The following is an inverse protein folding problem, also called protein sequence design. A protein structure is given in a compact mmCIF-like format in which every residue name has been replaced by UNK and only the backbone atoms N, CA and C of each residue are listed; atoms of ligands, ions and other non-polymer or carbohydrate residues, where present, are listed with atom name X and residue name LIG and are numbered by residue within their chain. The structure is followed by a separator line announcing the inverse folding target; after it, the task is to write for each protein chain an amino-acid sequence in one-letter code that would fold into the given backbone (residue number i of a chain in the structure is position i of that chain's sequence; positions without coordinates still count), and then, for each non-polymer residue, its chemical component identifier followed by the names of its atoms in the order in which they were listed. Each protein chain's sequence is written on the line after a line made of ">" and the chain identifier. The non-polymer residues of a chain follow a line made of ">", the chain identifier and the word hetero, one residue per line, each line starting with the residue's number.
data_IF_734901865458
#
_entry.id   IF_734901865458
#
_cell.length_a   1.000
_cell.length_b   1.000
_cell.length_c   1.000
_cell.angle_alpha   90.00
_cell.angle_beta   90.00
_cell.angle_gamma   90.00
#
_symmetry.space_group_name_H-M   'P 1'
#
loop_
_entity.id
_entity.type
_entity.pdbx_description
1 polymer ?
#
# COMPACT_ATOMS: atom_id res chain seq x y z
N UNK A 1 -5.89 7.64 4.75
CA UNK A 1 -6.44 6.15 5.81
C UNK A 1 -5.08 5.37 5.76
N UNK A 2 -4.94 4.83 7.12
CA UNK A 2 -3.69 3.57 6.97
C UNK A 2 -4.27 2.48 7.00
N UNK A 3 -3.37 1.86 5.88
CA UNK A 3 -3.56 0.18 5.99
C UNK A 3 -2.56 -0.51 6.00
N UNK A 4 -2.45 -1.76 6.69
CA UNK A 4 -2.23 -2.80 7.21
C UNK A 4 -1.96 -4.40 6.34
N UNK A 5 -0.77 -4.56 6.48
CA UNK A 5 -0.40 -5.75 5.53
C UNK A 5 -1.85 -6.74 5.17
N UNK A 6 -2.37 -6.50 6.20
CA UNK A 6 -3.28 -7.95 5.90
C UNK A 6 -4.54 -7.66 5.08
N UNK A 7 -5.18 -6.14 5.13
CA UNK A 7 -5.80 -5.97 4.20
C UNK A 7 -5.26 -5.74 2.89
N UNK A 8 -4.44 -5.34 2.83
CA UNK A 8 -3.33 -5.03 1.28
C UNK A 8 -3.09 -6.61 0.53
N UNK A 9 -3.00 -7.72 1.75
CA UNK A 9 -2.74 -9.12 1.66
C UNK A 9 -4.42 -9.54 0.65
N UNK A 10 -5.69 -9.35 1.42
CA UNK A 10 -6.71 -9.87 1.41
C UNK A 10 -6.71 -9.08 -0.21
N UNK A 11 -7.27 -8.29 -0.55
CA UNK A 11 -7.55 -7.38 -1.40
C UNK A 11 -6.42 -7.36 -2.98
N UNK A 12 -5.06 -7.76 -2.67
CA UNK A 12 -4.28 -8.26 -3.42
C UNK A 12 -4.30 -9.18 -3.83
N UNK A 13 -4.73 -10.60 -3.19
CA UNK A 13 -4.91 -11.78 -3.50
C UNK A 13 -6.52 -11.61 -3.96
N UNK A 14 -6.94 -11.52 -4.13
CA UNK A 14 -8.30 -10.68 -4.82
C UNK A 14 -8.49 -10.08 -5.92
N UNK A 15 -7.12 -9.46 -6.26
CA UNK A 15 -7.29 -8.18 -7.25
C UNK A 15 -7.86 -7.41 -7.43
N UNK A 16 -8.62 -6.62 -6.30
CA UNK A 16 -8.97 -5.85 -5.41
C UNK A 16 -8.83 -4.83 -4.91
N UNK A 17 -7.66 -4.26 -4.92
CA UNK A 17 -6.63 -2.96 -4.39
C UNK A 17 -7.40 -1.76 -4.92
N UNK A 18 -8.35 -2.24 -6.67
CA UNK A 18 -8.91 -0.82 -6.72
C UNK A 18 -10.32 -0.96 -5.45
N UNK A 19 -10.37 -1.16 -4.89
CA UNK A 19 -11.71 -0.89 -3.66
C UNK A 19 -11.38 0.27 -3.05
N UNK A 20 -9.99 0.23 -2.65
CA UNK A 20 -9.34 1.15 -2.05
C UNK A 20 -9.38 2.85 -2.32
N UNK A 21 -9.45 2.89 -3.52
CA UNK A 21 -9.82 4.21 -4.08
C UNK A 21 -11.32 5.28 -3.84
N UNK A 22 -11.89 4.37 -3.47
CA UNK A 22 -13.04 4.83 -2.65
C UNK A 22 -12.44 5.54 -1.14
N UNK A 23 -11.31 5.80 -0.86
CA UNK A 23 -10.97 6.37 0.34
C UNK A 23 -9.77 7.04 -0.25
N UNK A 24 -9.64 8.86 -0.70
CA UNK A 24 -9.28 10.01 -0.81
C UNK A 24 -7.35 9.78 -1.02
N UNK A 25 -7.16 9.07 0.18
CA UNK A 25 -5.73 8.94 0.48
C UNK A 25 -5.42 7.53 1.36
N UNK A 26 -4.80 6.50 0.77
CA UNK A 26 -4.80 5.22 1.05
C UNK A 26 -3.07 4.94 0.98
N UNK A 27 -2.78 5.18 2.27
CA UNK A 27 -1.24 5.17 2.64
C UNK A 27 -0.86 3.73 3.39
N UNK A 28 0.05 2.98 2.62
CA UNK A 28 0.49 1.95 2.97
C UNK A 28 1.90 2.18 4.12
N UNK A 29 2.17 1.35 5.10
CA UNK A 29 3.58 1.63 6.11
C UNK A 29 4.52 1.52 5.22
N UNK A 30 6.00 2.03 5.31
CA UNK A 30 7.05 1.22 4.01
C UNK A 30 7.25 -0.05 4.79
N UNK A 31 7.27 -0.42 6.24
CA UNK A 31 7.29 -1.37 6.52
C UNK A 31 6.28 -2.68 6.43
N UNK A 32 5.04 -2.70 6.08
CA UNK A 32 4.30 -3.26 5.31
C UNK A 32 4.21 -3.69 3.96
N UNK A 33 4.92 -2.56 2.89
CA UNK A 33 5.23 -2.71 1.52
C UNK A 33 6.64 -3.42 1.33
N UNK A 34 7.18 -3.25 2.35
CA UNK A 34 8.75 -4.49 2.71
C UNK A 34 8.21 -5.95 3.03
N UNK A 35 7.32 -6.14 3.71
CA UNK A 35 7.04 -7.09 3.83
C UNK A 35 6.23 -8.17 2.95
N UNK A 36 4.93 -7.04 2.13
CA UNK A 36 4.91 -7.48 0.57
C UNK A 36 5.82 -7.90 -0.72
N UNK A 37 6.61 -7.06 -0.65
CA UNK A 37 8.15 -7.27 -1.49
C UNK A 37 8.67 -8.21 -0.89
N UNK A 38 8.83 -8.81 0.51
CA UNK A 38 9.75 -10.22 1.00
C UNK A 38 8.78 -11.64 0.51
N UNK A 39 7.53 -11.45 0.45
CA UNK A 39 6.46 -12.51 0.59
C UNK A 39 7.20 -13.18 -1.04
N UNK A 40 6.47 -14.63 -1.12
CA UNK A 40 6.88 -15.57 -1.94
C UNK A 40 5.69 -15.32 -2.96
N UNK A 41 4.66 -14.38 -2.99
CA UNK A 41 2.99 -14.52 -3.92
C UNK A 41 4.04 -12.85 -4.91
N UNK A 42 4.13 -13.66 -6.28
CA UNK A 42 4.49 -12.64 -6.90
C UNK A 42 3.43 -12.01 -7.62
N UNK A 43 1.88 -12.49 -7.35
CA UNK A 43 0.34 -12.06 -8.16
C UNK A 43 0.65 -10.66 -7.30
N UNK A 44 0.95 -11.27 -5.48
CA UNK A 44 0.55 -9.98 -4.89
C UNK A 44 1.69 -9.08 -5.59
N UNK A 45 2.47 -9.22 -5.27
CA UNK A 45 3.72 -7.69 -5.41
C UNK A 45 3.27 -6.96 -6.76
N UNK A 46 3.29 -7.78 -7.67
CA UNK A 46 2.35 -8.00 -8.99
C UNK A 46 1.47 -6.00 -9.16
N UNK A 47 0.42 -6.26 -8.45
CA UNK A 47 -0.28 -5.65 -8.40
C UNK A 47 -0.66 -4.85 -7.15
N UNK A 48 -0.12 -4.94 -6.20
CA UNK A 48 0.71 -3.65 -5.40
C UNK A 48 1.52 -2.70 -6.17
N UNK A 49 2.25 -3.31 -6.60
CA UNK A 49 2.74 -2.16 -7.57
C UNK A 49 2.22 -1.49 -8.68
N UNK A 50 1.90 -2.03 -9.03
CA UNK A 50 0.62 -1.76 -10.03
C UNK A 50 -0.19 -0.37 -9.86
N UNK A 51 -1.14 -1.01 -7.86
CA UNK A 51 -1.83 -0.15 -7.46
C UNK A 51 -1.30 1.46 -6.84
N UNK A 52 -0.11 1.50 -6.77
CA UNK A 52 0.93 2.44 -6.07
C UNK A 52 1.19 3.31 -8.10
N UNK A 53 1.55 2.49 -8.59
CA UNK A 53 1.70 3.17 -10.31
C UNK A 53 0.37 3.95 -10.58
N UNK A 54 -0.66 3.55 -10.41
CA UNK A 54 -1.89 4.07 -10.85
C UNK A 54 -2.62 4.82 -9.83
N UNK A 55 -1.32 5.25 -8.62
CA UNK A 55 -1.83 6.41 -7.44
C UNK A 55 -3.29 5.79 -6.72
N UNK A 56 -3.44 4.59 -6.30
CA UNK A 56 -4.15 3.90 -5.64
C UNK A 56 -4.33 4.13 -4.02
N UNK A 57 -2.57 3.49 -3.96
CA UNK A 57 -1.92 3.77 -2.76
C UNK A 57 -0.64 4.31 -2.94
N UNK A 58 -0.35 5.33 -1.82
CA UNK A 58 1.03 5.68 -1.46
C UNK A 58 1.57 5.19 -0.27
N UNK A 59 2.87 4.83 -0.78
CA UNK A 59 3.57 4.78 0.73
C UNK A 59 4.52 5.16 1.59
N UNK A 60 3.56 5.43 2.35
CA UNK A 60 4.27 6.43 4.07
C UNK A 60 5.50 6.08 4.28
N UNK A 61 6.07 7.08 4.29
CA UNK A 61 7.51 7.25 5.20
C UNK A 61 7.21 7.75 6.84
N UNK A 62 7.86 7.12 7.72
CA UNK A 62 8.00 7.85 8.83
C UNK A 62 8.35 9.40 8.49
N UNK A 63 9.74 9.35 7.80
CA UNK A 63 10.60 10.69 7.28
C UNK A 63 9.46 11.87 6.83
N UNK A 64 8.12 11.28 6.12
CA UNK A 64 7.34 12.06 5.53
C UNK A 64 6.46 13.03 6.53
N UNK A 65 6.48 13.02 7.74
CA UNK A 65 6.28 13.56 8.91
C UNK A 65 6.90 14.83 9.67
N UNK A 66 8.41 14.41 9.25
CA UNK A 66 8.98 15.65 9.55
C UNK A 66 9.04 17.17 9.43
N UNK A 67 8.06 17.57 8.39
CA UNK A 67 7.52 18.01 7.57
C UNK A 67 6.54 19.25 8.03
N UNK A 68 5.63 18.34 8.96
CA UNK A 68 4.45 19.65 9.17
C UNK A 68 4.96 19.53 11.33
N UNK A 69 6.40 19.88 11.30
CA UNK A 69 6.82 21.08 12.37
C UNK A 69 7.49 22.39 11.94
N UNK A 70 6.22 22.64 11.66
CA UNK A 70 7.09 24.50 11.45
C UNK A 70 6.07 25.34 12.38
#
# INVERSE_FOLDING_TARGET
>A
MFVDTSVISALGKAKRIDLLKIFDDVLIPKGVFSEILESEDTELIEEVKKSISLGIVSIFNREDLTEITI
#
